data_IF_347509325676
#
_entry.id   IF_347509325676
#
_cell.length_a   1.000
_cell.length_b   1.000
_cell.length_c   1.000
_cell.angle_alpha   90.00
_cell.angle_beta   90.00
_cell.angle_gamma   90.00
#
_symmetry.space_group_name_H-M   'P 1'
#
loop_
_entity.id
_entity.type
_entity.pdbx_description
1 polymer ?
#
# COMPACT_ATOMS: atom_id res chain seq x y z
N UNK A 1 -11.07 -16.47 -0.06
CA UNK A 1 -9.92 -16.95 -0.54
C UNK A 1 -8.51 -15.83 0.02
N UNK A 2 -7.80 -16.06 1.31
CA UNK A 2 -7.05 -15.26 1.93
C UNK A 2 -5.57 -15.58 1.10
N UNK A 3 -5.25 -14.27 0.14
CA UNK A 3 -4.22 -14.42 -0.53
C UNK A 3 -3.27 -14.26 -0.05
N UNK A 4 -1.52 -14.52 0.03
CA UNK A 4 -0.27 -14.08 0.49
C UNK A 4 -0.21 -13.82 2.05
N UNK A 5 -1.07 -13.87 2.54
CA UNK A 5 -1.22 -13.67 4.10
C UNK A 5 -0.92 -12.23 4.44
N UNK A 6 -1.37 -11.51 3.50
CA UNK A 6 -1.85 -9.94 3.79
C UNK A 6 -3.32 -9.98 4.54
N UNK A 7 -2.82 -8.58 5.14
CA UNK A 7 -4.11 -8.36 5.77
C UNK A 7 -4.40 -6.73 5.61
N UNK A 8 -5.23 -6.43 4.63
CA UNK A 8 -6.14 -4.92 4.52
C UNK A 8 -6.38 -4.19 5.81
N UNK A 9 -6.25 -3.09 5.81
CA UNK A 9 -7.28 -2.52 7.29
C UNK A 9 -7.37 -0.97 6.85
N UNK A 10 -8.64 -0.52 7.89
CA UNK A 10 -8.47 1.09 7.21
C UNK A 10 -8.52 1.33 9.00
N UNK A 11 -7.98 2.64 8.99
CA UNK A 11 -7.55 3.28 10.60
C UNK A 11 -7.27 4.98 10.47
N UNK A 12 -8.07 5.30 11.80
CA UNK A 12 -7.57 6.43 11.57
C UNK A 12 -6.01 6.99 12.18
N UNK A 13 -5.38 7.75 11.32
CA UNK A 13 -3.64 7.62 10.90
C UNK A 13 -4.11 9.54 11.11
N UNK A 14 -2.43 10.12 11.31
CA UNK A 14 -2.24 11.58 11.17
C UNK A 14 -2.52 12.22 9.98
N UNK A 15 -2.67 12.86 9.75
CA UNK A 15 -2.93 14.30 8.80
C UNK A 15 -2.06 13.52 7.37
N UNK A 16 -0.82 13.65 7.64
CA UNK A 16 0.08 13.80 7.41
C UNK A 16 0.89 11.56 6.64
N UNK A 17 0.41 10.98 7.16
CA UNK A 17 0.27 9.42 6.69
C UNK A 17 -0.85 8.96 5.83
N UNK A 18 -0.31 8.74 4.82
CA UNK A 18 -1.10 7.82 4.10
C UNK A 18 -1.29 6.14 4.42
N UNK A 19 -0.29 5.84 4.76
CA UNK A 19 -0.65 4.18 5.03
C UNK A 19 0.67 3.83 5.79
N UNK A 20 0.49 2.46 6.75
CA UNK A 20 1.42 2.36 6.94
C UNK A 20 1.51 0.61 7.00
N UNK A 21 2.61 -0.17 6.71
CA UNK A 21 2.84 -1.44 6.64
C UNK A 21 3.47 -1.49 7.58
N UNK A 22 2.98 -3.26 8.38
CA UNK A 22 3.37 -3.69 9.18
C UNK A 22 3.66 -5.35 8.85
N UNK A 23 5.09 -5.76 9.10
CA UNK A 23 5.40 -7.15 9.30
C UNK A 23 5.51 -7.77 10.53
N UNK A 24 4.76 -8.49 10.67
CA UNK A 24 4.49 -9.29 11.99
C UNK A 24 5.67 -10.37 12.00
N UNK A 25 5.89 -10.75 13.40
CA UNK A 25 7.14 -11.57 13.33
C UNK A 25 6.52 -13.08 12.81
N UNK A 26 5.61 -13.56 12.10
CA UNK A 26 5.07 -14.76 11.62
C UNK A 26 5.04 -14.85 9.58
N UNK A 27 5.49 -13.58 9.61
CA UNK A 27 5.87 -13.03 8.44
C UNK A 27 4.72 -12.76 7.52
N UNK A 28 3.52 -12.22 8.62
CA UNK A 28 2.35 -11.66 7.88
C UNK A 28 2.58 -10.42 7.32
N UNK A 29 1.72 -9.83 6.46
CA UNK A 29 1.96 -8.54 6.16
C UNK A 29 0.18 -7.58 6.43
N UNK A 30 0.58 -6.32 7.12
CA UNK A 30 -0.83 -5.65 7.46
C UNK A 30 -0.59 -4.44 6.89
N UNK A 31 -1.49 -4.01 5.76
CA UNK A 31 -1.35 -2.52 4.83
C UNK A 31 -2.48 -1.98 6.15
N UNK A 32 -2.21 -1.12 6.38
CA UNK A 32 -3.26 0.03 7.12
C UNK A 32 -3.18 1.15 6.26
N UNK A 33 -4.73 1.52 5.70
CA UNK A 33 -4.41 3.01 4.86
C UNK A 33 -4.82 3.75 5.75
N UNK A 34 -4.85 5.03 6.01
CA UNK A 34 -6.14 6.26 6.46
C UNK A 34 -7.37 6.49 6.17
N UNK A 35 -8.22 6.04 6.70
CA UNK A 35 -9.61 6.17 6.40
C UNK A 35 -10.25 7.38 5.97
N UNK A 36 -9.45 7.97 6.33
CA UNK A 36 -9.85 10.10 6.25
C UNK A 36 -9.35 10.59 5.10
N UNK A 37 -8.79 9.43 3.96
CA UNK A 37 -8.25 9.35 2.18
C UNK A 37 -9.55 9.30 1.52
N UNK A 38 -9.73 9.73 0.38
CA UNK A 38 -11.03 9.50 -1.05
C UNK A 38 -10.88 8.03 -1.24
N UNK A 39 -11.63 7.59 -1.27
CA UNK A 39 -12.27 6.40 -1.89
C UNK A 39 -10.73 6.31 -2.92
N UNK A 40 -10.79 6.39 -4.11
CA UNK A 40 -9.91 6.53 -5.34
C UNK A 40 -8.15 6.73 -4.37
N UNK A 41 -8.29 7.35 -3.82
CA UNK A 41 -7.14 7.85 -2.84
C UNK A 41 -6.38 6.36 -2.28
N UNK A 42 -7.64 5.85 -1.60
CA UNK A 42 -7.25 4.03 -0.74
C UNK A 42 -6.90 3.40 -1.86
N UNK A 43 -7.75 3.55 -2.61
CA UNK A 43 -7.09 2.13 -3.76
C UNK A 43 -5.54 2.82 -3.86
N UNK A 44 -5.85 3.78 -4.81
CA UNK A 44 -4.10 3.79 -5.32
C UNK A 44 -3.12 3.71 -3.87
N UNK A 45 -3.43 4.35 -2.93
CA UNK A 45 -2.14 3.83 -1.80
C UNK A 45 -2.27 2.51 -1.36
N UNK A 46 -3.40 1.19 -1.62
CA UNK A 46 -3.52 0.26 -1.32
C UNK A 46 -2.86 -0.70 -2.27
N UNK A 47 -2.95 -0.44 -3.66
CA UNK A 47 -1.84 -1.23 -4.79
C UNK A 47 -0.68 -0.53 -4.69
N UNK A 48 -0.79 0.48 -4.41
CA UNK A 48 0.97 0.85 -3.99
C UNK A 48 1.80 -0.04 -3.04
N UNK A 49 1.45 -0.06 -1.88
CA UNK A 49 1.61 -1.37 -1.06
C UNK A 49 1.81 -2.05 -0.70
N UNK A 50 0.62 -2.54 -1.84
CA UNK A 50 0.92 -3.89 -2.25
C UNK A 50 1.96 -4.22 -3.44
N UNK A 51 2.19 -3.11 -4.04
CA UNK A 51 3.29 -3.85 -4.90
C UNK A 51 4.57 -3.80 -4.03
N UNK A 52 5.17 -3.04 -3.19
CA UNK A 52 6.45 -2.96 -2.21
C UNK A 52 6.22 -3.94 -1.37
N UNK A 53 5.33 -4.94 -1.25
CA UNK A 53 5.25 -6.13 -0.48
C UNK A 53 5.66 -7.07 -1.56
N UNK A 54 4.83 -7.49 -2.40
CA UNK A 54 5.48 -8.31 -3.84
C UNK A 54 7.26 -8.39 -4.42
N UNK A 55 7.28 -6.79 -4.81
CA UNK A 55 8.28 -6.75 -5.51
C UNK A 55 9.67 -6.90 -4.60
N UNK A 56 9.04 -6.00 -3.09
CA UNK A 56 10.52 -6.31 -2.91
C UNK A 56 10.76 -6.86 -1.11
N UNK A 57 9.30 -7.48 -0.42
CA UNK A 57 9.64 -8.79 0.06
C UNK A 57 10.17 -7.89 1.76
N UNK A 58 9.48 -6.53 2.03
CA UNK A 58 10.24 -5.74 3.21
C UNK A 58 10.18 -6.31 4.72
N UNK A 59 11.93 -6.51 5.07
CA UNK A 59 11.98 -7.25 6.17
C UNK A 59 11.56 -6.38 7.48
N UNK A 60 10.85 -5.86 7.71
CA UNK A 60 10.73 -4.64 8.62
C UNK A 60 9.12 -3.92 7.80
N UNK A 61 8.49 -3.45 8.96
CA UNK A 61 7.65 -2.49 8.32
C UNK A 61 8.16 -0.94 8.45
N UNK A 62 7.22 -0.27 7.91
CA UNK A 62 7.46 1.15 7.18
C UNK A 62 6.21 2.01 6.98
N UNK A 63 6.48 3.79 6.93
CA UNK A 63 4.81 4.60 6.77
C UNK A 63 5.37 5.16 5.44
N UNK A 64 4.31 5.11 4.81
CA UNK A 64 4.38 5.99 3.74
C UNK A 64 3.56 7.38 4.27
N UNK A 65 4.13 8.23 3.93
CA UNK A 65 3.44 9.72 4.21
C UNK A 65 3.06 10.29 2.65
N UNK A 66 2.54 11.28 2.95
CA UNK A 66 1.76 12.05 2.00
C UNK A 66 2.88 12.64 1.26
N UNK A 67 4.00 12.75 1.34
CA UNK A 67 4.84 13.54 0.64
C UNK A 67 5.96 12.33 -0.33
N UNK A 68 5.42 12.12 -1.47
CA UNK A 68 5.95 10.94 -2.05
C UNK A 68 7.37 11.26 -3.30
N UNK A 69 8.05 12.11 -2.68
CA UNK A 69 9.27 11.91 -3.49
C UNK A 69 10.14 10.79 -4.23
N UNK A 70 10.13 11.18 -5.30
CA UNK A 70 10.64 10.25 -6.65
C UNK A 70 11.69 9.91 -6.76
N UNK A 71 11.84 8.21 -6.08
CA UNK A 71 12.79 7.47 -6.39
C UNK A 71 11.92 6.31 -7.56
N UNK A 72 13.13 5.90 -8.42
CA UNK A 72 12.27 4.62 -9.71
C UNK A 72 11.40 4.04 -9.52
N UNK A 73 11.58 3.48 -7.80
CA UNK A 73 11.13 2.19 -7.25
C UNK A 73 9.52 2.92 -6.90
N UNK A 74 9.07 4.28 -6.31
CA UNK A 74 7.96 4.63 -6.28
C UNK A 74 7.30 4.71 -7.39
N UNK A 75 7.93 5.36 -8.28
CA UNK A 75 7.47 5.57 -9.62
C UNK A 75 6.63 4.32 -10.62
N UNK A 76 7.13 3.36 -10.27
CA UNK A 76 6.80 1.92 -10.30
C UNK A 76 5.56 1.88 -9.50
N UNK A 77 5.46 1.74 -8.54
CA UNK A 77 4.52 1.93 -7.60
C UNK A 77 3.36 2.01 -8.16
N UNK A 78 3.63 3.49 -8.07
CA UNK A 78 2.32 4.64 -9.31
C UNK A 78 1.77 3.76 -9.91
N UNK A 79 2.76 3.54 -11.05
CA UNK A 79 1.91 3.20 -12.68
C UNK A 79 1.34 1.66 -12.29
N UNK A 80 1.70 1.02 -11.30
CA UNK A 80 1.13 -0.60 -11.27
C UNK A 80 -0.68 -0.21 -10.67
N UNK A 81 -0.73 0.66 -10.22
CA UNK A 81 -2.41 0.87 -9.86
C UNK A 81 -3.49 0.82 -11.38
N UNK A 82 -3.03 1.73 -12.55
CA UNK A 82 -3.32 2.27 -13.40
C UNK A 82 -3.69 0.83 -14.25
N UNK A 83 -1.99 0.17 -14.14
CA UNK A 83 -1.95 -1.25 -14.80
C UNK A 83 -3.00 -2.45 -14.54
N UNK A 84 -3.01 -2.61 -13.46
CA UNK A 84 -4.29 -3.05 -12.72
C UNK A 84 -5.76 -2.78 -13.24
N UNK A 85 -5.77 -1.81 -12.74
CA UNK A 85 -7.42 -1.08 -13.51
C UNK A 85 -7.59 -1.03 -14.53
N UNK A 86 -6.24 -0.77 -15.57
CA UNK A 86 -6.65 -1.41 -17.30
C UNK A 86 -7.55 -2.70 -17.35
N UNK A 87 -6.44 -3.61 -16.84
CA UNK A 87 -6.27 -5.19 -16.65
C UNK A 87 -8.30 -5.55 -16.47
N UNK A 88 -8.22 -4.66 -15.32
CA UNK A 88 -9.80 -5.80 -14.72
C UNK A 88 -11.26 -4.79 -14.45
N UNK A 89 -10.82 -3.47 -15.72
CA UNK A 89 -12.36 -2.78 -15.68
C UNK A 89 -13.31 -3.04 -14.78
N UNK A 90 -13.09 -2.57 -13.70
CA UNK A 90 -13.88 -1.73 -12.87
C UNK A 90 -15.10 -0.91 -13.04
#
# INVERSE_FOLDING_TARGET
MRSHDIFPYLADLEQDVAAFVYRSGKGRFYIIVNQHLSQETREEVFFHELYHIIEEMPRAGYVLGLDRQRYEMEIRADMFYREVAAAYTF
#
